data_IF_888208559214
#
_entry.id   IF_888208559214
#
_cell.length_a   1.000
_cell.length_b   1.000
_cell.length_c   1.000
_cell.angle_alpha   90.00
_cell.angle_beta   90.00
_cell.angle_gamma   90.00
#
_symmetry.space_group_name_H-M   'P 1'
#
loop_
_entity.id
_entity.type
_entity.pdbx_description
1 polymer ?
#
# COMPACT_ATOMS: atom_id res chain seq x y z
N UNK A 1 -7.25 6.73 14.25
CA UNK A 1 -7.69 7.37 12.93
C UNK A 1 -8.23 8.98 13.05
N UNK A 2 -9.24 9.14 13.16
CA UNK A 2 -10.07 10.72 13.60
C UNK A 2 -8.95 11.39 14.79
N UNK A 3 -9.33 10.67 15.81
CA UNK A 3 -8.07 11.40 17.36
C UNK A 3 -6.47 11.61 16.79
N UNK A 4 -6.64 10.90 16.52
CA UNK A 4 -4.94 10.63 15.82
C UNK A 4 -4.33 11.51 14.94
N UNK A 5 -5.60 12.42 14.13
CA UNK A 5 -5.01 13.10 12.92
C UNK A 5 -5.09 12.19 11.73
N UNK A 6 -5.04 11.41 11.52
CA UNK A 6 -4.56 10.26 10.23
C UNK A 6 -5.82 10.21 9.25
N UNK A 7 -7.07 10.22 9.70
CA UNK A 7 -8.28 10.17 8.92
C UNK A 7 -7.62 11.49 7.82
N UNK A 8 -7.58 12.85 8.78
CA UNK A 8 -7.50 14.22 7.83
C UNK A 8 -6.26 14.06 7.06
N UNK A 9 -4.90 13.16 7.40
CA UNK A 9 -4.31 12.88 6.51
C UNK A 9 -4.22 12.19 4.89
N UNK A 10 -5.78 11.60 4.74
CA UNK A 10 -5.91 10.40 3.82
C UNK A 10 -6.13 9.46 4.17
N UNK A 11 -5.80 8.75 5.51
CA UNK A 11 -6.12 7.62 5.79
C UNK A 11 -8.04 7.39 5.89
N UNK A 12 -8.14 6.91 4.85
CA UNK A 12 -9.69 6.77 5.51
C UNK A 12 -10.45 5.36 4.99
N UNK A 13 -9.56 3.82 4.70
CA UNK A 13 -10.04 3.02 4.85
C UNK A 13 -10.00 2.28 5.87
N UNK A 14 -10.71 1.70 6.88
CA UNK A 14 -10.70 0.59 7.77
C UNK A 14 -10.84 -0.62 7.23
N UNK A 15 -10.03 -1.76 7.12
CA UNK A 15 -10.01 -2.88 6.60
C UNK A 15 -10.26 -4.12 7.51
N UNK A 16 -11.11 -4.66 7.30
CA UNK A 16 -11.07 -5.78 8.10
C UNK A 16 -10.26 -7.15 6.97
N UNK A 17 -9.25 -7.73 7.53
CA UNK A 17 -8.85 -8.89 6.85
C UNK A 17 -9.44 -9.88 7.15
N UNK A 18 -8.72 -11.58 7.17
CA UNK A 18 -9.53 -12.66 7.54
C UNK A 18 -9.95 -12.77 8.83
N UNK A 19 -10.86 -14.31 8.75
CA UNK A 19 -11.58 -14.04 10.29
C UNK A 19 -13.15 -13.69 10.60
N UNK A 20 -13.23 -12.72 9.65
CA UNK A 20 -14.55 -11.96 10.51
C UNK A 20 -15.70 -12.33 10.15
N UNK A 21 -16.08 -13.04 9.37
CA UNK A 21 -17.17 -14.70 9.39
C UNK A 21 -17.77 -15.67 10.33
N UNK A 22 -18.65 -16.13 10.02
CA UNK A 22 -18.58 -17.59 10.57
C UNK A 22 -18.08 -18.91 9.66
N UNK A 23 -17.43 -19.68 10.16
CA UNK A 23 -17.10 -20.83 9.41
C UNK A 23 -18.21 -21.68 8.14
N UNK A 24 -19.02 -20.80 8.20
CA UNK A 24 -20.57 -21.64 7.69
C UNK A 24 -21.20 -20.51 7.10
N UNK A 25 -21.76 -21.02 5.74
CA UNK A 25 -22.70 -19.68 4.83
C UNK A 25 -23.94 -20.19 5.44
N UNK A 26 -25.01 -19.32 5.45
CA UNK A 26 -26.39 -19.17 5.97
C UNK A 26 -26.96 -20.37 4.98
N UNK A 27 -28.40 -20.77 5.35
CA UNK A 27 -29.40 -21.41 4.51
C UNK A 27 -29.50 -21.10 3.16
N UNK A 28 -29.44 -19.98 3.11
CA UNK A 28 -29.40 -19.30 1.42
C UNK A 28 -28.21 -18.86 0.95
N UNK A 29 -26.64 -19.56 1.18
CA UNK A 29 -25.52 -19.42 1.03
C UNK A 29 -25.03 -18.44 0.90
N UNK A 30 -25.19 -17.36 1.58
CA UNK A 30 -24.92 -15.63 2.36
C UNK A 30 -23.50 -16.11 3.05
N UNK A 31 -22.49 -16.09 3.34
CA UNK A 31 -21.48 -15.50 4.19
C UNK A 31 -22.11 -14.39 5.30
N UNK A 32 -22.07 -14.76 6.68
CA UNK A 32 -22.03 -14.37 7.93
C UNK A 32 -21.45 -13.77 8.63
N UNK A 33 -21.67 -13.14 8.81
CA UNK A 33 -20.26 -11.75 10.09
C UNK A 33 -20.57 -12.92 11.62
N UNK A 34 -19.62 -13.13 11.81
CA UNK A 34 -19.25 -14.14 12.97
C UNK A 34 -19.82 -13.37 14.49
N UNK A 35 -20.80 -13.93 14.90
CA UNK A 35 -21.92 -13.57 15.89
C UNK A 35 -21.22 -13.13 17.37
N UNK A 36 -20.36 -13.71 17.31
CA UNK A 36 -19.39 -13.59 18.90
C UNK A 36 -18.60 -12.33 18.21
N UNK A 37 -17.96 -11.71 17.35
CA UNK A 37 -16.54 -10.72 17.50
C UNK A 37 -17.26 -9.58 16.19
N UNK A 38 -18.46 -10.14 16.11
CA UNK A 38 -19.39 -9.09 15.41
C UNK A 38 -20.89 -9.18 15.63
N UNK A 39 -21.21 -8.49 16.60
CA UNK A 39 -22.49 -9.28 17.21
C UNK A 39 -23.91 -8.13 16.92
N UNK A 40 -22.82 -6.95 16.38
CA UNK A 40 -24.03 -5.72 14.91
C UNK A 40 -24.13 -6.25 14.01
N UNK A 41 -23.19 -7.21 12.84
CA UNK A 41 -22.90 -7.48 11.77
C UNK A 41 -22.29 -6.28 11.29
N UNK A 42 -21.41 -7.22 10.07
CA UNK A 42 -20.99 -6.14 9.31
C UNK A 42 -21.74 -4.73 9.04
N UNK A 43 -23.04 -4.56 8.97
CA UNK A 43 -23.77 -3.68 8.55
C UNK A 43 -23.77 -2.33 10.09
N UNK A 44 -23.55 -2.91 11.16
CA UNK A 44 -23.73 -2.44 12.19
C UNK A 44 -21.82 -1.06 12.37
N UNK A 45 -21.09 -2.35 12.13
CA UNK A 45 -19.69 -1.78 12.17
C UNK A 45 -19.51 -0.42 10.62
N UNK A 46 -20.31 -0.71 9.61
CA UNK A 46 -19.98 -0.21 8.54
C UNK A 46 -20.44 1.18 8.82
N UNK A 47 -21.92 0.92 9.16
CA UNK A 47 -22.96 2.39 9.65
C UNK A 47 -21.78 3.21 10.91
N UNK A 48 -21.14 3.06 12.11
CA UNK A 48 -20.27 3.43 12.60
C UNK A 48 -19.40 3.96 11.90
N UNK A 49 -18.51 3.34 10.86
CA UNK A 49 -16.95 3.45 10.33
C UNK A 49 -17.88 5.12 9.26
N UNK A 50 -18.69 4.90 8.46
CA UNK A 50 -19.51 5.54 7.58
C UNK A 50 -19.83 7.10 8.46
N UNK A 51 -20.79 6.92 9.72
CA UNK A 51 -20.65 8.41 10.73
C UNK A 51 -19.35 9.08 11.37
N UNK A 52 -17.90 8.36 10.75
CA UNK A 52 -17.01 8.81 10.80
C UNK A 52 -16.59 9.25 9.57
N UNK A 53 -16.83 9.48 8.75
CA UNK A 53 -16.83 9.87 7.29
C UNK A 53 -15.32 8.65 7.14
N UNK A 54 -15.06 7.88 7.45
CA UNK A 54 -13.99 6.86 7.12
C UNK A 54 -15.51 5.63 5.97
N UNK A 55 -14.07 4.88 5.46
CA UNK A 55 -14.63 3.70 4.64
C UNK A 55 -14.51 2.69 5.04
N UNK A 56 -15.37 1.19 5.00
CA UNK A 56 -15.08 -0.25 4.92
C UNK A 56 -14.50 -0.83 4.17
N UNK A 57 -13.72 -1.57 4.37
CA UNK A 57 -13.06 -2.72 3.54
C UNK A 57 -13.21 -3.98 4.22
N UNK A 58 -13.44 -4.78 3.25
CA UNK A 58 -13.71 -6.33 3.71
C UNK A 58 -12.58 -7.29 3.18
N UNK A 59 -12.65 -8.51 3.13
CA UNK A 59 -12.07 -9.53 3.04
C UNK A 59 -12.60 -10.64 2.61
N UNK A 60 -12.30 -11.27 1.16
CA UNK A 60 -12.92 -12.66 0.96
C UNK A 60 -11.35 -13.66 -0.13
N UNK A 61 -11.65 -14.45 -0.43
CA UNK A 61 -10.57 -15.25 -1.36
C UNK A 61 -11.27 -15.56 -2.41
N UNK A 62 -10.32 -15.58 -3.21
CA UNK A 62 -10.60 -16.47 -4.64
C UNK A 62 -10.27 -17.89 -4.88
N UNK A 63 -11.01 -18.56 -4.01
CA UNK A 63 -10.97 -19.69 -3.69
C UNK A 63 -11.90 -20.32 -2.63
N UNK A 64 -12.57 -21.64 -1.98
CA UNK A 64 -13.11 -22.63 -1.36
C UNK A 64 -13.33 -22.21 -0.11
N UNK A 65 -12.35 -21.74 0.66
CA UNK A 65 -11.82 -21.31 2.22
C UNK A 65 -11.20 -20.23 2.29
N UNK A 66 -10.99 -19.15 2.86
CA UNK A 66 -9.78 -18.05 3.11
C UNK A 66 -8.43 -19.10 3.59
N UNK A 67 -7.54 -18.04 3.17
CA UNK A 67 -6.01 -18.19 4.15
C UNK A 67 -5.82 -19.19 5.20
N UNK A 68 -6.94 -18.71 6.55
CA UNK A 68 -7.37 -18.96 7.75
C UNK A 68 -7.66 -20.39 7.66
N UNK A 69 -8.42 -20.52 6.85
CA UNK A 69 -9.70 -22.00 7.02
C UNK A 69 -10.70 -21.49 8.05
N UNK A 70 -10.72 -20.23 8.41
CA UNK A 70 -12.06 -20.09 9.34
C UNK A 70 -13.36 -19.30 8.91
N UNK A 71 -13.19 -19.22 7.61
CA UNK A 71 -14.64 -18.93 7.06
C UNK A 71 -14.33 -19.41 5.57
N UNK A 72 -15.69 -19.56 4.66
CA UNK A 72 -15.57 -19.21 3.03
C UNK A 72 -15.06 -18.50 2.65
N UNK A 73 -14.39 -18.74 1.41
CA UNK A 73 -14.21 -17.78 0.27
C UNK A 73 -15.33 -17.70 -1.06
N UNK A 74 -14.77 -16.76 -1.86
CA UNK A 74 -15.78 -16.95 -2.49
C UNK A 74 -16.04 -17.49 -4.07
N UNK A 75 -15.09 -18.51 -4.33
CA UNK A 75 -15.07 -19.17 -5.48
C UNK A 75 -16.76 -19.81 -5.94
N UNK A 76 -17.01 -19.09 -6.73
CA UNK A 76 -18.74 -20.33 -7.43
C UNK A 76 -19.11 -19.19 -6.37
N UNK A 77 -19.28 -18.42 -5.86
CA UNK A 77 -19.97 -17.67 -5.32
C UNK A 77 -20.33 -16.26 -5.43
N UNK A 78 -18.97 -15.79 -6.53
CA UNK A 78 -18.65 -14.47 -6.59
C UNK A 78 -19.64 -12.97 -7.04
N UNK A 79 -20.63 -13.38 -7.79
CA UNK A 79 -22.04 -12.45 -7.85
C UNK A 79 -23.08 -12.42 -6.54
N UNK A 80 -22.74 -14.02 -6.07
CA UNK A 80 -23.83 -13.54 -4.29
C UNK A 80 -23.13 -12.99 -3.40
N UNK A 81 -21.77 -12.77 -3.31
CA UNK A 81 -20.84 -12.62 -1.91
C UNK A 81 -20.68 -11.08 -2.68
N UNK A 82 -20.82 -10.16 -4.03
CA UNK A 82 -20.52 -9.10 -4.40
C UNK A 82 -22.20 -8.28 -4.58
N UNK A 83 -23.18 -9.57 -4.36
CA UNK A 83 -24.20 -8.53 -3.69
C UNK A 83 -24.45 -8.46 -2.69
N UNK A 84 -23.98 -9.58 -1.57
CA UNK A 84 -23.90 -9.51 -0.56
C UNK A 84 -23.15 -8.39 0.43
N UNK A 85 -21.88 -8.39 -0.04
CA UNK A 85 -21.14 -7.02 0.04
C UNK A 85 -21.98 -5.47 0.19
N UNK A 86 -22.25 -5.94 -1.57
CA UNK A 86 -23.68 -4.61 -1.87
C UNK A 86 -24.53 -4.10 -1.00
N UNK A 87 -25.32 -5.29 -0.42
CA UNK A 87 -26.63 -5.52 0.20
C UNK A 87 -26.65 -5.36 1.35
N UNK A 88 -25.25 -5.85 2.30
CA UNK A 88 -24.90 -5.26 3.20
C UNK A 88 -26.10 -3.83 4.22
N UNK A 89 -26.53 -3.00 3.47
CA UNK A 89 -27.26 -2.00 3.74
C UNK A 89 -28.29 -1.51 2.56
N UNK A 90 -29.04 -1.07 3.46
CA UNK A 90 -30.03 0.06 2.16
C UNK A 90 -29.69 1.08 1.83
N UNK A 91 -28.74 1.84 2.68
CA UNK A 91 -27.99 3.37 2.63
C UNK A 91 -26.77 3.41 2.53
N UNK A 92 -25.89 2.93 3.05
CA UNK A 92 -24.39 2.77 2.81
C UNK A 92 -23.22 1.41 2.91
N UNK A 93 -22.38 1.55 2.20
CA UNK A 93 -21.41 0.13 1.47
C UNK A 93 -20.10 -0.37 1.88
N UNK A 94 -19.79 -1.72 1.61
CA UNK A 94 -18.59 -1.46 1.49
C UNK A 94 -17.49 -1.00 0.51
N UNK A 95 -16.63 -0.95 1.07
CA UNK A 95 -16.14 0.42 -0.49
C UNK A 95 -14.85 -0.39 -0.48
N UNK A 96 -14.36 -1.59 0.02
CA UNK A 96 -13.12 -1.65 -0.45
C UNK A 96 -12.99 -3.75 0.02
N UNK A 97 -12.93 -4.15 -1.47
CA UNK A 97 -12.53 -5.75 -1.17
C UNK A 97 -10.72 -6.05 -1.15
N UNK A 98 -10.16 -6.93 0.01
CA UNK A 98 -9.21 -7.84 -0.63
C UNK A 98 -9.59 -8.96 -0.45
N UNK A 99 -8.75 -9.36 -2.27
CA UNK A 99 -9.33 -10.68 -2.51
C UNK A 99 -8.76 -11.32 -2.39
N UNK A 100 -8.24 -12.52 -1.96
CA UNK A 100 -6.95 -13.38 -1.82
C UNK A 100 -6.92 -14.72 -2.54
N UNK A 101 -5.82 -15.97 -2.90
CA UNK A 101 -6.02 -16.51 -3.27
C UNK A 101 -5.13 -18.15 -3.04
N UNK A 102 -6.24 -18.44 -1.64
CA UNK A 102 -5.90 -20.04 -1.00
C UNK A 102 -7.00 -20.38 -1.66
N UNK A 103 -6.59 -21.93 -1.16
CA UNK A 103 -7.78 -23.08 -1.44
C UNK A 103 -8.32 -22.79 -2.57
N UNK A 104 -7.94 -22.75 -3.73
CA UNK A 104 -7.88 -22.76 -5.16
C UNK A 104 -8.63 -24.12 -5.50
N UNK A 105 -9.26 -24.59 -7.05
CA UNK A 105 -9.43 -25.28 -7.18
C UNK A 105 -8.69 -25.75 -8.68
N UNK A 106 -7.21 -25.18 -8.71
CA UNK A 106 -6.13 -25.13 -9.20
C UNK A 106 -6.70 -24.04 -10.43
N UNK A 107 -7.21 -23.18 -10.53
CA UNK A 107 -7.47 -22.63 -11.94
C UNK A 107 -6.70 -20.95 -12.01
N UNK A 108 -6.07 -20.54 -13.29
CA UNK A 108 -5.59 -19.27 -12.86
C UNK A 108 -5.88 -18.21 -12.35
N UNK A 109 -5.55 -17.50 -11.51
CA UNK A 109 -5.87 -15.99 -11.14
C UNK A 109 -6.33 -15.10 -12.35
N UNK A 110 -6.04 -15.11 -13.25
CA UNK A 110 -6.32 -14.23 -14.55
C UNK A 110 -7.41 -15.09 -14.45
N UNK A 111 -7.93 -15.87 -14.50
CA UNK A 111 -9.12 -16.54 -15.15
C UNK A 111 -10.69 -16.33 -13.60
N UNK A 112 -10.14 -16.65 -12.58
CA UNK A 112 -10.73 -16.35 -11.26
C UNK A 112 -11.19 -14.91 -10.80
N UNK A 113 -10.08 -14.07 -11.07
CA UNK A 113 -10.24 -12.69 -10.13
C UNK A 113 -11.41 -12.01 -11.37
N UNK A 114 -11.00 -11.74 -13.02
CA UNK A 114 -12.10 -11.04 -13.47
C UNK A 114 -13.50 -11.70 -13.45
N UNK A 115 -14.19 -12.60 -12.46
CA UNK A 115 -15.52 -12.77 -12.50
C UNK A 115 -15.80 -12.30 -11.04
N UNK A 116 -15.21 -12.02 -9.96
CA UNK A 116 -15.57 -11.29 -8.98
C UNK A 116 -15.62 -9.80 -9.35
N UNK A 117 -14.09 -9.13 -9.99
CA UNK A 117 -14.29 -7.53 -10.58
C UNK A 117 -15.97 -7.54 -11.41
N UNK A 118 -15.87 -8.72 -12.54
CA UNK A 118 -17.58 -8.19 -13.05
C UNK A 118 -18.68 -8.25 -11.93
N UNK A 119 -18.53 -8.94 -11.18
CA UNK A 119 -19.30 -9.39 -9.86
C UNK A 119 -19.65 -7.77 -9.08
N UNK A 120 -18.35 -7.52 -8.91
CA UNK A 120 -18.52 -5.97 -8.02
C UNK A 120 -19.13 -4.79 -8.77
N UNK A 121 -18.63 -4.39 -10.38
CA UNK A 121 -19.27 -4.04 -11.19
C UNK A 121 -20.72 -3.65 -11.72
N UNK A 122 -20.87 -4.98 -11.34
CA UNK A 122 -22.28 -5.12 -11.74
C UNK A 122 -23.51 -4.76 -10.65
N UNK A 123 -22.55 -5.09 -9.74
CA UNK A 123 -23.61 -3.88 -8.42
C UNK A 123 -24.24 -2.76 -8.55
N UNK A 124 -23.01 -1.76 -9.48
CA UNK A 124 -22.83 -0.87 -9.42
C UNK A 124 -22.21 0.20 -8.58
N UNK A 125 -22.00 -0.02 -7.83
CA UNK A 125 -21.43 0.15 -6.47
C UNK A 125 -19.69 0.19 -6.85
N UNK A 126 -19.61 1.63 -6.36
CA UNK A 126 -17.80 1.61 -6.49
C UNK A 126 -16.94 1.00 -5.22
N UNK A 127 -16.24 -0.32 -5.42
CA UNK A 127 -15.62 -0.83 -4.78
C UNK A 127 -14.31 -1.18 -5.19
N UNK A 128 -13.58 -0.64 -4.03
CA UNK A 128 -12.07 -0.66 -4.50
C UNK A 128 -11.40 -1.87 -4.22
N UNK A 129 -11.28 -2.88 -5.52
CA UNK A 129 -10.65 -4.41 -5.67
C UNK A 129 -8.77 -4.44 -5.60
N UNK A 130 -8.71 -4.65 -4.15
CA UNK A 130 -7.52 -5.13 -4.14
C UNK A 130 -7.22 -6.46 -3.97
N UNK A 131 -6.33 -7.07 -5.22
CA UNK A 131 -5.68 -8.01 -6.22
C UNK A 131 -4.70 -8.73 -4.81
N UNK A 132 -5.38 -10.21 -4.33
CA UNK A 132 -4.08 -10.89 -3.29
C UNK A 132 -3.90 -12.26 -3.93
N UNK A 133 -2.72 -11.78 -5.04
CA UNK A 133 -1.98 -13.60 -5.23
C UNK A 133 -1.20 -13.69 -5.21
N UNK A 134 -0.08 -12.60 -4.42
CA UNK A 134 0.94 -12.91 -4.23
C UNK A 134 2.10 -12.35 -5.08
N UNK A 135 1.86 -12.16 -6.39
CA UNK A 135 2.79 -11.80 -7.81
C UNK A 135 2.48 -13.37 -8.72
N UNK A 136 1.66 -14.32 -8.20
CA UNK A 136 1.67 -15.25 -8.80
C UNK A 136 1.01 -14.88 -10.54
N UNK A 137 1.72 -15.44 -11.36
CA UNK A 137 1.51 -15.24 -12.81
C UNK A 137 1.91 -13.64 -13.08
N UNK A 138 2.43 -12.94 -12.55
CA UNK A 138 2.65 -11.42 -12.80
C UNK A 138 1.89 -10.33 -12.95
N UNK A 139 0.66 -10.63 -11.69
CA UNK A 139 -0.29 -9.02 -12.12
C UNK A 139 -0.32 -7.74 -12.46
N UNK A 140 0.96 -7.30 -12.11
CA UNK A 140 1.27 -6.07 -13.05
C UNK A 140 0.87 -6.14 -14.75
N UNK A 141 0.76 -7.22 -15.30
CA UNK A 141 0.60 -7.07 -16.67
C UNK A 141 -0.80 -7.13 -17.02
N UNK A 142 -1.74 -7.52 -15.81
CA UNK A 142 -3.03 -8.19 -16.22
C UNK A 142 -3.63 -7.27 -15.35
N UNK A 143 -3.77 -6.88 -14.03
CA UNK A 143 -3.97 -6.40 -12.63
C UNK A 143 -5.20 -4.94 -13.27
N UNK A 144 -4.27 -4.78 -13.90
CA UNK A 144 -4.95 -2.93 -14.26
C UNK A 144 -6.03 -3.34 -14.98
N UNK A 145 -6.46 -4.09 -15.74
CA UNK A 145 -7.61 -4.46 -16.85
C UNK A 145 -8.90 -5.10 -15.65
N UNK A 146 -8.35 -5.56 -14.55
CA UNK A 146 -9.35 -6.15 -13.57
C UNK A 146 -9.34 -5.85 -11.63
N UNK A 147 -8.69 -4.37 -11.51
CA UNK A 147 -8.65 -4.25 -10.23
C UNK A 147 -7.77 -3.02 -9.95
N UNK A 148 -7.93 -2.71 -8.88
CA UNK A 148 -7.65 -0.99 -8.58
C UNK A 148 -5.82 -1.25 -7.62
N UNK A 149 -5.41 -2.48 -7.24
CA UNK A 149 -4.22 -2.94 -6.57
C UNK A 149 -3.79 -4.38 -6.80
N UNK A 150 -3.10 -4.46 -6.95
CA UNK A 150 -2.68 -6.09 -7.12
C UNK A 150 -0.95 -6.42 -6.36
N UNK A 151 -0.97 -6.98 -5.05
CA UNK A 151 0.28 -7.94 -4.59
C UNK A 151 0.94 -8.16 -5.47
N UNK A 152 2.15 -7.97 -5.36
CA UNK A 152 3.20 -7.96 -6.14
C UNK A 152 4.28 -9.32 -5.94
N UNK A 153 4.32 -9.50 -4.49
CA UNK A 153 5.26 -10.27 -3.88
C UNK A 153 4.33 -10.98 -2.68
N UNK A 154 4.24 -12.22 -2.04
CA UNK A 154 4.25 -12.27 -0.79
C UNK A 154 4.65 -11.43 0.07
N UNK A 155 3.73 -12.41 1.23
CA UNK A 155 3.52 -11.46 2.50
C UNK A 155 5.02 -10.97 3.21
N UNK A 156 4.67 -9.31 3.56
CA UNK A 156 5.81 -8.95 4.62
C UNK A 156 5.90 -9.43 5.60
N UNK A 157 7.04 -9.44 6.39
CA UNK A 157 6.47 -9.60 7.91
C UNK A 157 7.82 -8.68 8.74
N UNK A 158 7.53 -8.11 9.80
CA UNK A 158 7.88 -6.83 10.72
C UNK A 158 9.68 -7.42 11.05
N UNK A 159 10.43 -7.00 9.79
CA UNK A 159 12.16 -7.24 10.05
C UNK A 159 12.64 -6.89 8.85
N UNK A 160 13.62 -5.87 8.57
CA UNK A 160 14.04 -5.56 7.51
C UNK A 160 14.49 -6.58 6.86
N UNK A 161 15.21 -7.70 6.87
CA UNK A 161 15.18 -8.57 5.21
C UNK A 161 14.12 -8.47 4.43
N UNK A 162 12.69 -8.83 5.20
CA UNK A 162 11.04 -8.77 4.85
C UNK A 162 11.24 -7.67 3.99
N UNK A 163 10.92 -6.90 4.42
CA UNK A 163 10.92 -5.28 4.22
C UNK A 163 11.46 -5.31 2.92
N UNK A 164 13.16 -5.02 3.11
CA UNK A 164 13.64 -4.74 1.84
C UNK A 164 13.75 -5.23 0.52
N UNK A 165 13.50 -6.89 1.26
CA UNK A 165 12.96 -7.63 -0.41
C UNK A 165 11.66 -7.94 -0.96
N UNK A 166 10.66 -7.29 -0.27
CA UNK A 166 9.50 -6.70 -0.88
C UNK A 166 9.98 -5.33 -1.51
N UNK A 167 10.47 -4.50 -1.44
CA UNK A 167 11.12 -3.19 -2.19
C UNK A 167 11.40 -3.99 -3.06
N UNK A 168 12.82 -4.81 -3.76
CA UNK A 168 13.40 -5.51 -4.68
C UNK A 168 12.61 -5.54 -5.77
N UNK A 169 11.45 -6.61 -4.88
CA UNK A 169 10.60 -7.88 -6.04
C UNK A 169 9.90 -6.27 -6.57
N UNK A 170 8.63 -5.45 -6.17
CA UNK A 170 8.24 -5.03 -6.23
C UNK A 170 8.83 -3.48 -7.23
N UNK A 171 10.15 -3.07 -7.47
CA UNK A 171 10.63 -1.97 -8.14
C UNK A 171 10.41 -2.87 -9.45
N UNK A 172 10.96 -3.86 -9.86
CA UNK A 172 10.71 -4.37 -11.54
C UNK A 172 9.50 -4.00 -12.45
N UNK A 173 8.42 -3.86 -11.44
CA UNK A 173 6.99 -3.60 -11.85
C UNK A 173 6.76 -2.09 -12.32
N UNK A 174 7.45 -1.43 -11.68
CA UNK A 174 7.28 0.51 -11.71
C UNK A 174 6.95 0.66 -13.00
N UNK A 175 6.62 0.37 -14.13
CA UNK A 175 6.54 1.16 -15.59
C UNK A 175 4.57 0.53 -15.87
N UNK A 176 4.44 -0.28 -14.90
CA UNK A 176 2.91 -0.82 -14.99
C UNK A 176 2.25 0.07 -13.69
N UNK A 177 2.40 0.52 -13.09
CA UNK A 177 1.72 1.56 -11.68
C UNK A 177 1.17 2.72 -12.43
N UNK A 178 0.44 3.07 -12.17
CA UNK A 178 -0.87 4.44 -12.39
C UNK A 178 -2.01 4.61 -12.23
N UNK A 179 -2.23 5.73 -11.99
CA UNK A 179 -3.67 6.17 -12.06
C UNK A 179 -5.25 5.31 -11.88
N UNK A 180 -5.21 4.49 -11.10
CA UNK A 180 -6.70 3.39 -11.30
C UNK A 180 -5.76 2.41 -11.09
N UNK A 181 -4.02 1.51 -11.02
CA UNK A 181 -4.06 0.77 -11.17
C UNK A 181 -2.24 0.79 -10.19
N UNK A 182 -2.60 0.06 -9.23
CA UNK A 182 -1.21 0.20 -8.53
C UNK A 182 -0.30 -1.25 -7.76
N UNK A 183 0.49 -1.53 -8.09
CA UNK A 183 1.40 -2.16 -7.62
C UNK A 183 1.30 -2.19 -5.70
N UNK A 184 1.00 -3.52 -5.43
CA UNK A 184 0.71 -3.35 -3.53
C UNK A 184 2.40 -4.36 -2.93
N UNK A 185 2.92 -3.59 -2.64
CA UNK A 185 4.22 -4.66 -1.84
C UNK A 185 4.09 -5.20 -0.49
N UNK A 186 2.87 -5.07 -0.28
CA UNK A 186 2.30 -4.99 1.07
C UNK A 186 2.25 -4.14 2.19
N UNK A 187 1.43 -4.50 3.46
CA UNK A 187 1.13 -3.53 4.13
C UNK A 187 1.98 -3.32 4.90
N UNK A 188 2.19 -1.60 5.46
CA UNK A 188 2.97 -1.32 6.35
C UNK A 188 3.38 -2.06 7.93
N UNK A 189 4.59 -2.33 8.15
CA UNK A 189 5.02 -2.47 9.66
C UNK A 189 5.04 -1.72 10.59
N UNK A 190 5.02 -0.47 10.15
CA UNK A 190 5.49 0.94 11.13
C UNK A 190 5.09 0.86 12.57
N UNK A 191 6.20 0.38 13.39
CA UNK A 191 5.47 0.31 14.67
C UNK A 191 5.05 -0.67 15.43
N UNK A 192 5.12 -2.02 14.59
CA UNK A 192 5.19 -3.43 14.90
C UNK A 192 6.03 -3.70 16.28
N UNK A 193 7.22 -3.39 15.94
CA UNK A 193 8.20 -3.54 16.92
C UNK A 193 9.67 -3.90 16.42
N UNK A 194 9.70 -5.21 15.48
CA UNK A 194 10.53 -5.75 15.38
C UNK A 194 12.01 -5.06 13.93
N UNK A 195 11.19 -3.78 13.59
CA UNK A 195 12.37 -2.96 12.83
C UNK A 195 12.68 -1.84 13.82
N UNK A 196 13.77 -0.92 13.87
CA UNK A 196 14.16 0.40 14.39
C UNK A 196 13.62 1.51 13.50
N UNK A 197 13.60 2.46 14.40
CA UNK A 197 12.62 3.65 13.78
C UNK A 197 13.39 4.04 12.51
N UNK A 198 14.79 3.94 12.23
CA UNK A 198 15.23 4.70 10.93
C UNK A 198 14.95 3.15 9.95
N UNK A 199 14.80 1.90 10.34
CA UNK A 199 14.10 1.16 9.38
C UNK A 199 13.00 1.25 8.75
N UNK A 200 11.82 1.84 9.80
CA UNK A 200 10.70 2.29 9.83
C UNK A 200 10.64 3.29 8.78
N UNK A 201 11.47 4.43 9.25
CA UNK A 201 11.97 5.47 8.16
C UNK A 201 11.62 5.31 6.60
N UNK A 202 12.67 4.56 6.53
CA UNK A 202 13.44 3.64 5.50
C UNK A 202 11.74 3.07 4.50
N UNK A 203 11.17 2.11 5.38
CA UNK A 203 10.44 1.40 4.76
C UNK A 203 8.80 2.43 4.08
N UNK A 204 8.65 3.56 4.90
CA UNK A 204 7.88 4.53 4.69
C UNK A 204 7.92 5.28 3.66
N UNK A 205 9.36 5.71 3.53
CA UNK A 205 9.65 6.44 2.64
C UNK A 205 9.60 5.68 1.30
N UNK A 206 9.83 4.53 1.18
CA UNK A 206 10.20 3.80 -0.04
C UNK A 206 9.08 3.44 -0.46
N UNK A 207 7.89 2.88 0.48
CA UNK A 207 6.66 2.82 0.33
C UNK A 207 5.82 3.88 -0.70
N UNK A 208 5.65 5.14 -0.02
CA UNK A 208 5.38 6.46 -0.73
C UNK A 208 6.36 6.68 -2.02
N UNK A 209 7.46 6.65 -2.35
CA UNK A 209 8.44 6.77 -3.14
C UNK A 209 7.39 6.34 -4.21
N UNK A 210 7.57 4.38 -4.05
CA UNK A 210 6.87 3.54 -4.90
C UNK A 210 5.47 3.82 -5.34
N UNK A 211 4.77 4.24 -4.84
CA UNK A 211 3.18 4.48 -4.97
C UNK A 211 2.42 3.43 -4.47
N UNK A 212 3.11 2.80 -3.55
CA UNK A 212 2.46 1.69 -2.99
C UNK A 212 0.92 2.43 -2.36
N UNK A 213 0.21 1.36 -1.92
CA UNK A 213 -0.74 1.55 -1.02
C UNK A 213 -0.43 1.80 0.23
N UNK A 214 -1.08 2.78 0.79
CA UNK A 214 -0.82 2.76 2.85
C UNK A 214 -1.35 2.93 3.58
N UNK A 215 -1.14 1.10 3.22
CA UNK A 215 -2.24 0.41 4.64
C UNK A 215 -1.26 0.14 5.70
N UNK A 216 -1.95 0.94 6.95
CA UNK A 216 -1.42 0.60 8.05
C UNK A 216 -1.48 -0.86 8.40
N UNK A 217 -0.39 -1.53 9.40
CA UNK A 217 -0.38 -2.88 10.28
C UNK A 217 -0.25 -2.68 11.46
N UNK A 218 -0.02 -1.73 12.01
CA UNK A 218 -0.19 -1.54 13.75
C UNK A 218 -1.49 -1.43 14.55
N UNK A 219 -1.55 -1.49 15.84
CA UNK A 219 -1.97 -0.90 16.45
C UNK A 219 -2.33 0.65 16.76
N UNK A 220 -2.64 1.47 15.80
CA UNK A 220 -3.55 2.83 16.16
C UNK A 220 -3.85 3.19 17.25
N UNK A 221 -4.23 2.51 18.20
CA UNK A 221 -5.05 3.09 19.46
C UNK A 221 -3.70 3.54 20.18
N UNK A 222 -2.66 2.97 20.46
CA UNK A 222 -1.57 2.86 20.97
C UNK A 222 0.12 3.15 20.50
N UNK A 223 0.42 3.83 19.70
CA UNK A 223 1.08 4.36 18.71
C UNK A 223 1.99 5.10 19.85
N UNK A 224 3.22 4.93 19.66
CA UNK A 224 4.39 5.82 20.23
C UNK A 224 4.41 7.34 19.05
N UNK A 225 5.16 8.14 19.92
CA UNK A 225 5.35 9.42 19.32
C UNK A 225 6.18 9.24 17.84
N UNK A 226 7.26 8.29 17.90
CA UNK A 226 7.84 7.98 16.93
C UNK A 226 6.88 7.27 15.30
N UNK A 227 6.35 6.37 15.62
CA UNK A 227 5.68 5.61 15.02
C UNK A 227 4.28 7.20 14.60
N UNK A 228 3.95 7.40 15.36
CA UNK A 228 2.81 8.50 14.61
C UNK A 228 3.49 9.84 13.91
N UNK A 229 4.75 10.01 14.16
CA UNK A 229 5.83 11.28 13.38
C UNK A 229 5.75 10.41 12.01
N UNK A 230 6.03 9.53 11.99
CA UNK A 230 6.79 9.11 10.62
C UNK A 230 5.31 8.42 9.71
N UNK A 231 4.14 8.22 10.29
CA UNK A 231 2.71 7.80 10.22
C UNK A 231 2.35 8.96 9.46
N UNK A 232 2.36 10.41 10.06
CA UNK A 232 1.82 11.66 9.89
C UNK A 232 2.64 12.49 8.78
N UNK A 233 3.90 12.17 8.25
CA UNK A 233 4.35 13.00 7.21
C UNK A 233 4.10 13.55 6.05
N UNK A 234 3.29 14.35 6.17
CA UNK A 234 1.75 14.72 5.37
C UNK A 234 2.85 15.40 4.27
N UNK A 235 4.12 15.32 4.00
CA UNK A 235 4.98 15.58 2.86
C UNK A 235 5.18 14.14 2.17
N UNK A 236 5.87 13.57 2.64
CA UNK A 236 6.23 12.49 2.60
C UNK A 236 4.83 11.35 1.94
N UNK A 237 3.67 11.61 2.58
CA UNK A 237 2.32 11.04 1.72
C UNK A 237 2.26 11.80 0.22
N UNK A 238 2.36 13.14 0.61
CA UNK A 238 2.37 13.87 -0.62
C UNK A 238 2.89 13.37 -2.18
N UNK A 239 4.07 12.78 -1.43
CA UNK A 239 5.05 12.52 -2.23
C UNK A 239 4.07 10.98 -2.85
N UNK A 240 3.47 10.11 -2.35
CA UNK A 240 2.76 9.38 -2.73
C UNK A 240 1.70 9.52 -3.42
N UNK A 241 0.97 10.70 -2.90
CA UNK A 241 -0.66 10.80 -3.72
C UNK A 241 0.02 11.87 -4.82
N UNK A 242 0.90 12.27 -5.33
CA UNK A 242 1.38 13.00 -6.57
C UNK A 242 0.55 12.42 -7.55
N UNK A 243 -0.39 13.50 -8.26
CA UNK A 243 -1.69 13.23 -9.66
C UNK A 243 -0.89 13.08 -10.37
N UNK A 244 0.36 12.87 -10.84
CA UNK A 244 1.38 12.34 -12.13
C UNK A 244 1.32 10.64 -11.82
N UNK A 245 1.44 9.94 -10.59
CA UNK A 245 0.93 9.02 -10.08
C UNK A 245 1.88 7.88 -10.94
N UNK A 246 3.74 8.38 -11.04
CA UNK A 246 4.21 7.79 -11.66
C UNK A 246 4.98 6.90 -10.57
N UNK A 247 5.09 5.48 -10.24
CA UNK A 247 6.07 4.83 -9.10
C UNK A 247 7.25 5.10 -9.64
N UNK A 248 8.10 5.73 -8.27
CA UNK A 248 9.84 6.26 -8.50
C UNK A 248 9.89 4.50 -8.45
N UNK A 249 11.04 4.34 -8.82
CA UNK A 249 12.20 3.35 -8.88
C UNK A 249 13.22 3.53 -8.36
N UNK A 250 14.56 2.14 -8.12
CA UNK A 250 15.86 1.91 -8.33
C UNK A 250 16.42 3.06 -9.01
N UNK A 251 17.08 3.67 -9.12
CA UNK A 251 17.79 4.45 -10.22
C UNK A 251 19.42 3.89 -10.30
N UNK A 252 20.44 4.01 -9.01
CA UNK A 252 21.53 3.32 -8.67
C UNK A 252 21.67 2.74 -7.69
N UNK A 253 22.59 1.72 -7.75
CA UNK A 253 23.09 0.53 -6.55
C UNK A 253 24.48 0.60 -7.09
N UNK A 254 25.18 0.69 -5.34
CA UNK A 254 26.82 0.60 -5.26
C UNK A 254 27.16 -0.07 -3.71
N UNK A 255 26.92 -1.61 -4.01
CA UNK A 255 26.76 -2.29 -3.09
C UNK A 255 25.81 -2.20 -2.07
N UNK A 256 25.59 -1.92 -1.03
CA UNK A 256 24.25 -1.29 -0.46
C UNK A 256 24.05 -0.10 -0.21
N UNK A 257 24.22 0.61 -0.86
CA UNK A 257 24.18 2.37 -0.90
C UNK A 257 23.16 2.26 -2.77
N UNK A 258 21.72 2.79 -1.87
CA UNK A 258 21.11 2.74 -3.31
C UNK A 258 20.61 4.54 -3.57
N UNK A 259 20.27 4.51 -4.55
CA UNK A 259 19.56 5.75 -4.71
C UNK A 259 18.15 5.48 -5.56
N UNK A 260 16.66 5.69 -4.97
CA UNK A 260 15.68 5.65 -5.76
C UNK A 260 15.44 7.11 -5.95
N UNK A 261 14.52 7.31 -7.52
CA UNK A 261 14.10 8.49 -7.58
C UNK A 261 12.47 8.28 -8.22
N UNK A 262 11.94 9.47 -8.74
CA UNK A 262 10.57 8.75 -9.50
C UNK A 262 10.03 10.71 -9.95
N UNK A 263 9.67 10.82 -10.79
CA UNK A 263 9.21 12.12 -11.38
C UNK A 263 7.80 11.96 -10.67
N UNK A 264 7.85 13.35 -9.97
CA UNK A 264 6.28 14.40 -9.85
C UNK A 264 5.72 15.34 -10.59
N UNK A 265 4.14 15.79 -10.23
CA UNK A 265 3.58 16.47 -11.06
C UNK A 265 4.92 17.96 -10.84
N UNK A 266 4.32 18.48 -11.97
CA UNK A 266 5.13 20.35 -12.04
C UNK A 266 6.51 19.99 -11.85
N UNK A 267 7.11 18.97 -12.87
CA UNK A 267 8.33 18.60 -13.27
C UNK A 267 9.49 18.82 -11.65
N UNK A 268 9.20 18.56 -10.52
CA UNK A 268 9.57 17.73 -9.44
C UNK A 268 10.03 16.39 -9.57
N UNK A 269 10.95 16.24 -8.58
CA UNK A 269 11.38 14.76 -8.58
C UNK A 269 11.64 14.34 -7.44
N UNK A 270 10.70 13.50 -7.02
CA UNK A 270 11.36 12.83 -5.53
C UNK A 270 12.52 12.01 -5.48
N UNK A 271 13.40 11.67 -4.52
CA UNK A 271 14.28 11.37 -4.42
C UNK A 271 14.66 10.42 -3.09
N UNK A 272 15.15 9.22 -2.90
CA UNK A 272 15.38 8.72 -1.68
C UNK A 272 17.23 8.34 -1.62
N UNK A 273 17.20 8.52 -0.93
CA UNK A 273 18.81 8.26 -0.77
C UNK A 273 18.99 7.07 0.37
N UNK A 274 19.42 5.69 0.49
CA UNK A 274 18.83 4.79 1.11
C UNK A 274 20.53 3.89 1.64
N UNK A 275 20.70 3.92 2.80
CA UNK A 275 22.20 2.97 3.25
C UNK A 275 21.01 1.87 3.43
N UNK A 276 21.25 0.37 3.18
CA UNK A 276 21.30 -0.89 3.49
C UNK A 276 21.81 -1.69 4.21
N UNK A 277 22.97 -0.81 3.88
CA UNK A 277 24.70 -1.93 5.05
C UNK A 277 24.61 -1.68 6.51
N UNK A 278 25.25 -2.01 6.90
CA UNK A 278 25.89 -2.43 8.43
C UNK A 278 26.16 -1.21 9.06
N UNK A 279 26.84 0.15 8.20
CA UNK A 279 27.90 0.87 8.70
C UNK A 279 27.25 2.05 8.00
N UNK A 280 27.86 3.40 9.14
CA UNK A 280 27.75 4.57 8.15
C UNK A 280 28.13 4.62 7.48
N UNK A 281 27.78 5.31 5.83
CA UNK A 281 28.05 5.77 4.49
C UNK A 281 27.43 6.95 4.12
N UNK A 282 28.38 7.73 3.06
CA UNK A 282 28.12 8.71 2.24
C UNK A 282 27.05 8.29 1.06
N UNK A 283 25.73 8.60 0.57
CA UNK A 283 25.04 8.33 -0.17
C UNK A 283 24.88 9.56 -1.51
N UNK A 284 25.00 9.57 -2.66
CA UNK A 284 25.09 10.71 -3.24
C UNK A 284 24.27 10.10 -4.40
N UNK A 285 23.49 11.14 -5.29
CA UNK A 285 22.49 11.13 -6.28
C UNK A 285 23.08 12.44 -7.07
N UNK A 286 23.66 12.07 -8.46
CA UNK A 286 23.78 13.01 -9.22
C UNK A 286 22.48 13.08 -10.16
N UNK A 287 22.59 14.36 -10.88
CA UNK A 287 21.15 15.02 -11.26
C UNK A 287 21.41 14.05 -12.59
N UNK A 288 21.81 13.81 -13.46
CA UNK A 288 21.99 12.79 -14.49
C UNK A 288 21.42 11.46 -13.96
N UNK A 289 21.70 11.06 -12.60
CA UNK A 289 20.82 9.39 -12.44
C UNK A 289 19.85 9.21 -12.20
N UNK A 290 19.11 11.02 -11.52
CA UNK A 290 18.03 10.99 -11.03
C UNK A 290 16.91 11.44 -12.02
N UNK A 291 17.13 12.11 -13.41
CA UNK A 291 16.44 12.54 -14.46
C UNK A 291 16.17 13.92 -14.43
N UNK A 292 17.48 14.79 -13.49
CA UNK A 292 17.20 16.19 -13.40
C UNK A 292 18.46 16.68 -14.31
N UNK A 293 18.50 17.71 -15.10
CA UNK A 293 19.57 18.31 -15.80
C UNK A 293 20.61 18.79 -15.56
N UNK A 294 22.39 18.20 -15.71
CA UNK A 294 23.38 18.09 -14.77
C UNK A 294 23.43 19.37 -14.13
N UNK A 295 23.26 20.48 -14.98
CA UNK A 295 23.46 21.86 -14.84
C UNK A 295 22.13 22.62 -14.30
N UNK A 296 21.19 21.97 -14.36
CA UNK A 296 19.88 22.95 -13.45
C UNK A 296 20.72 23.60 -11.91
N UNK A 297 20.18 24.49 -11.69
CA UNK A 297 19.81 25.30 -10.52
C UNK A 297 18.89 24.83 -9.94
N UNK A 298 18.88 23.81 -8.57
CA UNK A 298 17.12 23.48 -7.94
C UNK A 298 17.18 23.52 -6.73
N UNK A 299 16.32 23.55 -5.90
CA UNK A 299 15.74 23.72 -4.41
C UNK A 299 15.41 22.31 -4.08
N UNK A 300 16.11 21.86 -3.34
CA UNK A 300 15.98 21.04 -2.61
C UNK A 300 15.24 20.70 -1.47
N UNK A 301 14.44 20.41 -1.42
CA UNK A 301 13.30 19.73 -0.03
C UNK A 301 13.73 18.43 0.69
N UNK A 302 14.30 18.89 2.05
CA UNK A 302 14.57 17.14 2.91
C UNK A 302 13.31 17.17 3.66
N UNK A 303 12.40 15.75 3.55
CA UNK A 303 10.98 16.03 3.60
C UNK A 303 11.18 15.55 5.57
N UNK A 304 11.49 14.92 6.07
CA UNK A 304 11.97 14.15 7.37
C UNK A 304 12.86 15.19 8.25
N UNK A 305 13.59 15.89 7.27
CA UNK A 305 14.05 17.24 8.32
C UNK A 305 13.34 18.52 8.17
N UNK A 306 12.24 18.84 6.92
CA UNK A 306 11.27 20.05 6.80
C UNK A 306 12.42 20.81 6.51
N UNK A 307 13.29 21.22 5.81
CA UNK A 307 14.38 21.84 5.80
C UNK A 307 14.24 22.13 4.33
N UNK A 308 14.82 23.54 3.41
CA UNK A 308 14.86 23.35 2.30
C UNK A 308 16.81 23.99 1.91
N UNK A 309 17.03 23.46 0.89
CA UNK A 309 18.50 23.73 0.58
C UNK A 309 18.19 24.97 -0.75
N UNK A 310 18.60 25.69 -0.85
CA UNK A 310 18.43 26.56 -2.47
C UNK A 310 19.62 26.46 -2.99
N UNK A 311 19.42 26.42 -4.33
CA UNK A 311 20.27 26.56 -5.66
C UNK A 311 21.52 25.75 -5.17
N UNK A 312 21.19 24.43 -4.77
CA UNK A 312 21.90 23.00 -4.78
C UNK A 312 22.00 22.91 -6.74
N UNK A 313 23.25 22.30 -6.83
CA UNK A 313 23.54 22.15 -8.74
C UNK A 313 24.90 20.62 -8.53
N UNK A 314 24.48 20.05 -9.41
CA UNK A 314 25.49 18.81 -10.06
C UNK A 314 24.98 17.31 -8.96
N UNK A 315 24.78 17.62 -7.70
CA UNK A 315 23.86 16.40 -7.19
C UNK A 315 24.04 16.88 -5.69
N UNK A 316 22.94 15.72 -5.00
CA UNK A 316 22.21 16.06 -3.86
C UNK A 316 23.30 14.63 -2.57
N UNK A 317 23.88 15.05 -1.84
CA UNK A 317 24.72 14.06 -0.59
C UNK A 317 24.34 13.89 0.47
N UNK A 318 23.96 12.38 1.22
CA UNK A 318 24.26 12.75 2.50
C UNK A 318 25.25 11.55 3.43
N UNK A 319 25.14 12.03 4.54
CA UNK A 319 26.06 10.51 5.10
C UNK A 319 24.59 10.23 6.23
N UNK A 320 24.72 8.63 6.13
CA UNK A 320 23.22 7.92 6.49
C UNK A 320 23.95 6.83 7.35
N UNK A 321 23.47 7.12 8.69
CA UNK A 321 23.14 5.64 9.46
C UNK A 321 23.13 4.73 9.00
N UNK A 322 23.42 3.43 9.43
CA UNK A 322 22.93 1.99 9.38
C UNK A 322 21.59 1.87 8.85
N UNK A 323 20.75 1.02 7.46
CA UNK A 323 19.62 1.18 7.03
C UNK A 323 18.79 2.67 7.25
N UNK A 324 19.48 3.54 7.51
CA UNK A 324 19.09 4.98 7.17
C UNK A 324 18.78 5.36 5.96
N UNK A 325 17.54 6.71 5.63
CA UNK A 325 17.43 6.73 4.59
C UNK A 325 17.11 8.55 4.94
N UNK A 326 17.34 9.42 3.72
CA UNK A 326 16.84 10.70 3.10
C UNK A 326 15.94 10.91 2.05
N UNK A 327 14.83 11.39 2.40
CA UNK A 327 13.99 11.77 1.22
C UNK A 327 13.91 13.17 0.79
N UNK A 328 13.79 13.63 -0.50
CA UNK A 328 14.11 14.78 -0.93
C UNK A 328 13.03 15.11 -1.86
N UNK A 329 12.72 16.19 -1.92
CA UNK A 329 11.77 16.86 -3.13
C UNK A 329 12.95 17.86 -3.94
N UNK A 330 13.23 17.65 -5.54
CA UNK A 330 13.84 18.35 -6.13
C UNK A 330 13.03 19.33 -7.24
N UNK A 331 13.35 20.65 -6.95
CA UNK A 331 11.96 21.55 -6.98
C UNK A 331 13.59 22.30 -8.38
N UNK A 332 12.98 22.04 -9.84
CA UNK A 332 13.71 22.97 -10.75
C UNK A 332 13.18 24.00 -11.14
N UNK A 333 14.27 25.39 -11.00
CA UNK A 333 13.68 26.75 -10.89
C UNK A 333 13.29 27.12 -13.11
#
# INVERSE_FOLDING_TARGET
MVSSGLAALGYQYINLDDAWAERQRDSAGNLVANATTFPAGIKGLADYVHAKGLKLGIYSDAGNLTCSKLQPGSLGYEEQDAKTFASWVSIIEIDFLKYDNCHTDGTSPQVRYPIMSKALLKTGRPIFFSLCEWGVEDPATWGPGVGNSWRTTGDIADNWERMTKRADKNDKWASYAGPGGWNDPDMLEVGNGGMTNEEYRSHFSIWALAKAPLILGCDIRSMDLDTHQILSNSEVIAVNQDKLGVQGKKVKKDGDLEVWAGPLSQKRVAVVLWNRGSSPAKVAANFSDIGVPPFALVDVRDLWAHTTEAKVKEQISADLDPHACKMYIIIQK
#
